data_IF_608526948785
#
_entry.id   IF_608526948785
#
_cell.length_a   1.000
_cell.length_b   1.000
_cell.length_c   1.000
_cell.angle_alpha   90.00
_cell.angle_beta   90.00
_cell.angle_gamma   90.00
#
_symmetry.space_group_name_H-M   'P 1'
#
loop_
_entity.id
_entity.type
_entity.pdbx_description
1 polymer ?
#
# COMPACT_ATOMS: atom_id res chain seq x y z
N UNK A 1 27.91 2.40 5.98
CA UNK A 1 27.52 3.86 5.76
C UNK A 1 27.16 4.54 7.18
N UNK A 2 28.00 5.52 7.17
CA UNK A 2 27.18 6.47 8.51
C UNK A 2 25.98 7.19 8.05
N UNK A 3 24.78 7.65 9.27
CA UNK A 3 24.17 7.84 8.80
C UNK A 3 23.65 9.36 8.23
N UNK A 4 24.53 10.26 8.28
CA UNK A 4 25.19 11.81 8.20
C UNK A 4 25.13 11.43 6.63
N UNK A 5 25.23 10.31 5.62
CA UNK A 5 25.51 9.95 4.19
C UNK A 5 23.60 9.61 3.88
N UNK A 6 23.08 9.16 4.57
CA UNK A 6 21.45 8.82 4.03
C UNK A 6 21.14 10.78 3.89
N UNK A 7 20.64 10.27 2.33
CA UNK A 7 19.78 11.42 2.19
C UNK A 7 18.08 11.48 2.08
N UNK A 8 17.56 10.13 2.39
CA UNK A 8 16.14 9.84 2.35
C UNK A 8 15.89 8.58 2.19
N UNK A 9 14.71 8.06 3.15
CA UNK A 9 14.32 6.54 3.51
C UNK A 9 13.18 6.52 2.46
N UNK A 10 13.19 5.37 1.48
CA UNK A 10 11.90 5.41 0.51
C UNK A 10 11.50 3.90 1.36
N UNK A 11 10.00 3.87 2.00
CA UNK A 11 9.30 2.55 2.18
C UNK A 11 9.17 1.92 1.23
N UNK A 12 8.47 0.28 0.77
CA UNK A 12 7.97 -0.07 0.14
C UNK A 12 6.86 -0.55 0.69
N UNK A 13 5.44 -0.58 -0.46
CA UNK A 13 4.53 -1.29 0.45
C UNK A 13 3.50 -1.74 -1.02
N UNK A 14 2.33 -2.67 -0.58
CA UNK A 14 1.60 -3.05 -1.68
C UNK A 14 0.27 -1.72 -1.55
N UNK A 15 -0.54 -1.89 -2.28
CA UNK A 15 -2.16 -1.22 -2.65
C UNK A 15 -2.56 -1.86 -1.63
N UNK A 16 -2.15 -2.98 -1.12
CA UNK A 16 -3.15 -4.25 0.14
C UNK A 16 -2.13 -4.96 1.03
N UNK A 17 -2.54 -5.23 2.09
CA UNK A 17 -1.91 -5.92 2.74
C UNK A 17 -1.51 -7.30 3.09
N UNK A 18 -0.42 -7.61 2.77
CA UNK A 18 -0.05 -9.16 3.06
C UNK A 18 0.48 -9.28 4.31
N UNK A 19 0.21 -11.33 4.82
CA UNK A 19 0.93 -11.33 6.15
C UNK A 19 1.65 -12.66 5.91
N UNK A 20 2.42 -13.22 6.61
CA UNK A 20 2.83 -14.63 5.98
C UNK A 20 2.58 -15.25 7.50
N UNK A 21 2.12 -16.56 7.87
CA UNK A 21 2.42 -16.82 9.38
C UNK A 21 1.18 -16.72 10.35
N UNK A 22 1.30 -17.07 11.33
CA UNK A 22 -0.08 -16.78 12.26
C UNK A 22 0.42 -15.29 12.76
N UNK A 23 -0.94 -14.90 13.67
CA UNK A 23 -0.86 -13.59 14.25
C UNK A 23 -2.09 -13.07 14.25
N UNK A 24 -2.18 -11.50 14.42
CA UNK A 24 -3.34 -10.59 14.25
C UNK A 24 -3.23 -10.29 12.60
N UNK A 25 -4.60 -9.58 12.66
CA UNK A 25 -4.48 -9.51 10.96
C UNK A 25 -6.16 -9.00 11.23
N UNK A 26 -5.80 -7.78 11.47
CA UNK A 26 -6.97 -6.87 11.77
C UNK A 26 -7.85 -6.73 10.39
N UNK A 27 -7.74 -6.66 9.00
CA UNK A 27 -7.70 -5.92 7.68
C UNK A 27 -7.74 -7.29 7.31
N UNK A 28 -7.70 -8.93 7.46
CA UNK A 28 -7.83 -9.88 6.61
C UNK A 28 -8.69 -9.56 6.22
N UNK A 29 -9.03 -10.11 4.71
CA UNK A 29 -9.52 -10.33 3.88
C UNK A 29 -10.67 -12.53 4.12
N UNK A 30 -11.49 -12.25 3.53
CA UNK A 30 -12.11 -13.58 3.75
C UNK A 30 -12.74 -13.69 2.48
N UNK A 31 -13.07 -15.49 2.38
CA UNK A 31 -13.71 -15.78 1.19
C UNK A 31 -13.42 -15.32 -0.41
N UNK A 32 -14.18 -15.47 -1.39
CA UNK A 32 -13.58 -15.33 -2.72
C UNK A 32 -12.83 -14.18 -2.87
N UNK A 33 -13.03 -12.59 -2.26
CA UNK A 33 -11.83 -12.03 -2.50
C UNK A 33 -10.60 -11.80 -2.19
N UNK A 34 -10.36 -12.39 -0.87
CA UNK A 34 -8.98 -12.70 -0.42
C UNK A 34 -8.63 -13.92 -1.69
N UNK A 35 -9.19 -15.01 -2.08
CA UNK A 35 -8.63 -15.41 -3.18
C UNK A 35 -8.77 -15.17 -4.39
N UNK A 36 -9.56 -14.42 -5.05
CA UNK A 36 -9.11 -13.27 -5.98
C UNK A 36 -7.68 -12.49 -5.94
N UNK A 37 -7.99 -11.89 -4.81
CA UNK A 37 -6.43 -10.57 -4.64
C UNK A 37 -5.31 -11.68 -4.56
N UNK A 38 -5.21 -12.69 -3.60
CA UNK A 38 -4.20 -13.88 -3.65
C UNK A 38 -3.33 -14.38 -5.30
N UNK A 39 -4.59 -14.78 -6.10
CA UNK A 39 -4.22 -15.19 -7.67
C UNK A 39 -3.77 -14.46 -8.16
N UNK A 40 -4.51 -12.83 -8.30
CA UNK A 40 -4.20 -11.81 -8.93
C UNK A 40 -2.73 -11.53 -8.92
N UNK A 41 -2.88 -11.17 -7.14
CA UNK A 41 -1.61 -10.54 -6.88
C UNK A 41 -0.26 -11.74 -6.84
N UNK A 42 -0.33 -12.59 -7.25
CA UNK A 42 0.72 -14.54 -6.87
C UNK A 42 0.95 -14.14 -5.50
N UNK A 43 0.13 -14.05 -4.51
CA UNK A 43 0.46 -14.43 -3.18
C UNK A 43 0.91 -15.45 -2.76
N UNK A 44 1.74 -15.89 -2.86
CA UNK A 44 2.57 -17.65 -2.50
C UNK A 44 3.92 -17.14 -2.25
N UNK A 45 4.48 -18.17 -1.42
CA UNK A 45 5.65 -18.11 -0.82
C UNK A 45 6.40 -18.81 -2.37
N UNK A 46 7.66 -17.39 -2.04
CA UNK A 46 8.29 -18.11 -3.05
C UNK A 46 9.15 -19.55 -3.29
N UNK A 47 9.41 -19.93 -2.28
CA UNK A 47 10.53 -21.45 -1.85
C UNK A 47 8.91 -22.33 -2.02
N UNK A 48 7.85 -22.24 -0.65
CA UNK A 48 7.21 -23.31 -0.38
C UNK A 48 5.66 -23.40 -1.01
N UNK A 49 5.35 -22.28 -1.95
CA UNK A 49 4.03 -22.33 -2.57
C UNK A 49 3.43 -21.96 -1.71
N UNK A 50 3.13 -21.61 -0.39
CA UNK A 50 2.36 -21.35 0.71
C UNK A 50 1.52 -20.52 0.48
N UNK A 51 0.10 -20.06 0.10
CA UNK A 51 -0.88 -19.06 0.61
C UNK A 51 -0.70 -18.30 0.91
N UNK A 52 -0.55 -16.73 1.14
CA UNK A 52 -0.25 -15.77 1.89
C UNK A 52 -1.55 -15.08 2.55
N UNK A 53 -1.59 -14.77 3.67
CA UNK A 53 -2.94 -14.33 3.78
C UNK A 53 -2.87 -12.70 3.41
N UNK A 54 -3.87 -12.41 3.06
CA UNK A 54 -4.58 -11.08 2.12
C UNK A 54 -5.30 -10.11 2.85
N UNK A 55 -5.06 -8.79 3.17
CA UNK A 55 -5.90 -8.13 3.56
C UNK A 55 -6.49 -6.79 3.01
N UNK A 56 -7.29 -5.65 3.11
CA UNK A 56 -7.40 -4.40 3.00
C UNK A 56 -6.43 -3.81 3.26
N UNK A 57 -5.80 -2.52 2.64
CA UNK A 57 -4.61 -1.35 3.18
C UNK A 57 -4.62 -1.24 4.34
N UNK A 58 -3.74 -1.16 5.26
CA UNK A 58 -4.29 -0.30 6.72
C UNK A 58 -3.51 0.86 6.98
N UNK A 59 -4.36 1.85 6.63
CA UNK A 59 -3.66 3.17 7.22
C UNK A 59 -2.78 3.33 8.69
N UNK A 60 -3.76 2.84 9.68
CA UNK A 60 -3.04 2.87 10.88
C UNK A 60 -1.45 2.41 10.64
N UNK A 61 -1.18 0.87 10.30
CA UNK A 61 -0.01 0.27 10.49
C UNK A 61 0.87 1.42 8.84
N UNK A 62 0.49 2.04 7.98
CA UNK A 62 1.22 2.76 7.11
C UNK A 62 1.58 3.81 7.85
N UNK A 63 0.76 4.81 8.46
CA UNK A 63 1.10 5.93 9.39
C UNK A 63 1.95 5.32 10.50
N UNK A 64 1.87 4.53 11.02
CA UNK A 64 3.12 3.90 12.34
C UNK A 64 4.26 3.62 11.88
N UNK A 65 4.40 2.75 10.45
CA UNK A 65 5.36 2.64 9.96
C UNK A 65 6.20 3.89 9.60
N UNK A 66 5.31 4.48 8.58
CA UNK A 66 6.22 5.69 8.36
C UNK A 66 6.64 6.88 8.95
N UNK A 67 6.17 7.21 10.14
CA UNK A 67 6.77 7.63 11.75
C UNK A 67 7.99 7.06 12.26
N UNK A 68 7.85 5.43 11.96
CA UNK A 68 8.92 5.02 12.87
C UNK A 68 10.50 4.62 12.03
N UNK A 69 10.17 4.63 11.27
CA UNK A 69 11.11 4.49 10.12
C UNK A 69 11.64 5.63 9.52
N UNK A 70 10.38 6.67 9.39
CA UNK A 70 11.36 8.21 9.03
C UNK A 70 10.94 8.10 7.40
N UNK A 71 10.10 7.68 7.21
CA UNK A 71 9.79 7.51 5.58
C UNK A 71 10.10 8.58 5.11
N UNK A 72 10.41 9.29 4.04
CA UNK A 72 10.30 10.56 3.37
C UNK A 72 9.64 10.56 2.53
N UNK A 73 9.17 8.60 1.46
CA UNK A 73 8.10 8.81 0.55
C UNK A 73 8.10 7.40 0.59
N UNK A 74 7.05 6.73 -0.22
CA UNK A 74 7.18 5.32 -0.52
C UNK A 74 7.01 5.23 -1.68
N UNK A 75 7.08 3.55 -2.41
CA UNK A 75 7.02 3.20 -3.55
C UNK A 75 6.24 2.34 -3.23
N UNK A 76 4.67 2.49 -4.17
CA UNK A 76 3.71 2.06 -3.90
C UNK A 76 3.22 0.40 -4.89
N UNK A 77 3.19 -0.75 -4.99
CA UNK A 77 3.65 -1.67 -5.45
C UNK A 77 1.78 -2.53 -5.70
N UNK A 78 1.69 -2.87 -6.90
CA UNK A 78 0.47 -4.06 -6.65
C UNK A 78 -0.49 -3.26 -7.34
N UNK A 79 -1.04 -1.87 -7.48
CA UNK A 79 -2.25 -1.31 -8.05
C UNK A 79 -2.69 -2.40 -8.91
N UNK A 80 -2.14 -3.01 -9.59
CA UNK A 80 -3.45 -3.24 -10.71
C UNK A 80 -4.18 -4.57 -10.26
N UNK A 81 -3.62 -5.76 -9.24
CA UNK A 81 -4.15 -6.08 -8.41
C UNK A 81 -5.87 -5.98 -8.13
N UNK A 82 -5.83 -4.84 -7.99
CA UNK A 82 -6.89 -4.12 -7.18
C UNK A 82 -8.02 -3.83 -8.37
N UNK A 83 -7.50 -3.26 -10.04
CA UNK A 83 -8.58 -3.38 -10.92
C UNK A 83 -9.53 -3.45 -10.78
N UNK A 84 -10.06 -5.29 -11.05
CA UNK A 84 -11.52 -5.63 -10.85
C UNK A 84 -11.89 -5.38 -9.48
N UNK A 85 -11.66 -4.56 -8.79
CA UNK A 85 -12.87 -4.34 -7.26
C UNK A 85 -13.90 -3.76 -7.69
N UNK A 86 -14.81 -4.18 -7.13
CA UNK A 86 -16.15 -3.00 -7.37
C UNK A 86 -15.93 -1.93 -6.08
N UNK A 87 -15.58 -2.22 -5.19
CA UNK A 87 -15.41 -1.45 -3.55
C UNK A 87 -13.66 -1.78 -3.38
N UNK A 88 -13.12 -0.90 -2.71
CA UNK A 88 -11.82 -0.92 -1.86
C UNK A 88 -11.64 -0.66 -0.99
N UNK A 89 -11.07 -0.85 0.39
CA UNK A 89 -11.56 -0.83 1.66
C UNK A 89 -9.92 -0.19 2.16
N UNK A 90 -9.98 1.05 3.08
CA UNK A 90 -8.68 1.44 3.94
C UNK A 90 -9.40 1.71 5.20
N UNK A 91 -8.51 0.42 5.96
CA UNK A 91 -8.78 0.52 7.27
C UNK A 91 -8.12 2.47 8.17
N UNK A 92 -8.66 2.94 8.40
CA UNK A 92 -8.39 4.06 9.21
C UNK A 92 -8.17 4.48 10.71
N UNK A 93 -9.13 3.56 10.56
CA UNK A 93 -8.94 2.99 12.11
C UNK A 93 -8.76 2.06 12.77
N UNK A 94 -9.08 1.31 14.39
CA UNK A 94 -9.47 0.36 14.76
C UNK A 94 -10.27 0.75 15.78
N UNK A 95 -11.56 -0.35 16.31
CA UNK A 95 -12.00 0.21 17.38
C UNK A 95 -11.60 -1.31 18.45
N UNK A 96 -11.73 -0.92 19.59
CA UNK A 96 -11.42 -2.22 20.72
C UNK A 96 -12.09 -1.57 21.98
N UNK A 97 -12.75 -2.27 22.54
CA UNK A 97 -13.60 -2.34 23.61
C UNK A 97 -14.37 -0.64 23.75
N UNK A 98 -15.15 -0.80 22.48
CA UNK A 98 -15.89 0.75 22.38
C UNK A 98 -15.02 1.74 22.05
N UNK A 99 -13.78 2.19 22.25
CA UNK A 99 -12.72 3.44 22.16
C UNK A 99 -12.60 3.01 20.81
N UNK A 100 -12.12 3.98 19.71
CA UNK A 100 -11.84 4.08 18.57
C UNK A 100 -10.29 4.39 18.58
N UNK A 101 -9.80 3.80 17.90
CA UNK A 101 -7.70 3.81 17.98
C UNK A 101 -7.51 4.44 16.90
N UNK A 102 -6.67 5.50 16.93
CA UNK A 102 -6.60 5.94 15.42
C UNK A 102 -4.88 5.35 15.24
N UNK A 103 -3.80 5.65 16.99
CA UNK A 103 -2.78 5.10 16.86
C UNK A 103 -2.39 3.53 16.40
N UNK A 104 -1.64 2.97 15.97
CA UNK A 104 -1.70 1.52 15.95
C UNK A 104 -0.94 0.91 17.18
N UNK A 105 -1.60 -0.23 18.27
CA UNK A 105 -1.49 -0.29 19.34
C UNK A 105 0.05 -1.10 19.77
N UNK A 106 0.84 -0.89 20.39
CA UNK A 106 1.75 -1.40 21.05
C UNK A 106 1.45 -3.38 21.42
N UNK A 107 0.26 -3.35 22.17
CA UNK A 107 -0.01 -4.24 22.79
C UNK A 107 -0.55 -5.47 21.48
N UNK A 108 0.36 -6.54 21.36
CA UNK A 108 -0.18 -7.38 20.01
C UNK A 108 -1.76 -8.23 20.96
N UNK A 109 -2.06 -8.38 22.60
CA UNK A 109 -3.60 -8.53 22.45
C UNK A 109 -4.85 -7.37 21.64
N UNK A 110 -4.26 -6.24 22.17
CA UNK A 110 -5.31 -5.02 21.97
C UNK A 110 -5.60 -5.30 19.77
N UNK A 111 -4.19 -5.66 19.42
CA UNK A 111 -4.02 -5.17 18.03
C UNK A 111 -5.10 -6.91 17.41
N UNK A 112 -4.95 -7.95 17.92
CA UNK A 112 -5.57 -9.83 17.90
C UNK A 112 -7.32 -9.34 18.56
N UNK A 113 -7.60 -8.16 18.67
CA UNK A 113 -9.16 -8.09 19.66
C UNK A 113 -9.25 -7.07 18.81
N UNK A 114 -8.64 -6.17 17.73
CA UNK A 114 -9.06 -4.70 17.35
C UNK A 114 -10.06 -5.07 16.04
N UNK A 115 -11.11 -4.53 15.96
CA UNK A 115 -12.20 -4.54 14.80
C UNK A 115 -11.57 -3.37 13.79
N UNK A 116 -11.12 -3.39 12.58
CA UNK A 116 -11.33 -2.60 11.72
C UNK A 116 -12.19 -1.23 11.45
N UNK A 117 -11.89 -0.47 10.80
CA UNK A 117 -12.69 0.93 10.88
C UNK A 117 -12.26 1.07 9.24
N UNK A 118 -12.96 0.48 8.33
CA UNK A 118 -13.04 1.13 7.29
C UNK A 118 -13.87 2.46 6.42
N UNK A 119 -13.03 2.91 5.90
CA UNK A 119 -13.69 3.70 4.82
C UNK A 119 -13.37 3.21 3.35
N UNK A 120 -14.90 2.89 2.69
CA UNK A 120 -14.94 2.39 1.63
C UNK A 120 -14.58 3.41 0.13
N UNK A 121 -14.21 2.83 -0.17
CA UNK A 121 -13.72 3.79 -1.85
C UNK A 121 -14.22 3.00 -2.83
N UNK A 122 -15.04 3.41 -3.64
CA UNK A 122 -15.63 2.88 -5.03
C UNK A 122 -14.21 2.74 -5.96
N UNK A 123 -14.65 1.51 -6.52
CA UNK A 123 -13.19 0.52 -7.44
C UNK A 123 -13.08 1.26 -8.66
N UNK A 124 -12.58 1.34 -9.41
CA UNK A 124 -12.46 1.64 -10.63
C UNK A 124 -12.23 0.69 -11.59
N UNK A 125 -12.70 -0.33 -11.93
CA UNK A 125 -13.22 -1.51 -12.86
C UNK A 125 -12.21 -1.40 -14.04
N UNK A 126 -11.07 -0.59 -14.40
CA UNK A 126 -10.41 -0.51 -15.53
C UNK A 126 -8.92 -0.96 -14.88
N UNK A 127 -8.30 -1.10 -16.44
CA UNK A 127 -6.73 -1.25 -16.22
C UNK A 127 -5.97 -0.39 -15.65
N UNK A 128 -5.15 -0.88 -14.87
CA UNK A 128 -3.82 0.33 -14.24
C UNK A 128 -2.61 0.14 -15.67
N UNK A 129 -1.85 -1.33 -15.82
CA UNK A 129 -1.28 -2.17 -16.64
C UNK A 129 -1.50 -0.69 -18.08
N UNK A 130 -0.03 -0.26 -18.19
CA UNK A 130 0.21 0.34 -19.13
C UNK A 130 0.02 1.85 -18.98
N UNK A 131 -0.23 2.28 -18.15
CA UNK A 131 -0.11 4.00 -17.80
C UNK A 131 1.42 4.40 -17.00
N UNK A 132 1.35 5.20 -17.95
CA UNK A 132 3.04 6.09 -17.77
C UNK A 132 3.42 7.13 -17.02
N UNK A 133 2.35 7.38 -16.90
CA UNK A 133 2.21 9.18 -15.56
C UNK A 133 0.84 8.44 -14.98
N UNK A 134 0.51 9.79 -14.15
CA UNK A 134 -0.41 9.44 -13.15
C UNK A 134 -1.61 10.36 -13.54
N UNK A 135 -1.36 10.89 -14.75
CA UNK A 135 -2.81 11.22 -15.19
C UNK A 135 -3.62 9.81 -16.02
N UNK A 136 -2.78 8.87 -16.89
CA UNK A 136 -3.21 7.84 -17.29
C UNK A 136 -3.50 6.89 -17.01
N UNK A 137 -3.72 6.91 -14.99
CA UNK A 137 -4.31 6.27 -14.21
C UNK A 137 -6.01 6.36 -14.04
N UNK A 138 -7.10 5.41 -14.38
CA UNK A 138 -8.11 5.51 -13.78
C UNK A 138 -8.42 6.69 -13.16
N UNK A 139 -9.40 7.39 -12.84
CA UNK A 139 -9.59 8.58 -12.08
C UNK A 139 -9.57 8.74 -10.62
N UNK A 140 -10.73 7.09 -10.46
CA UNK A 140 -10.87 6.43 -9.10
C UNK A 140 -9.64 5.95 -8.77
N UNK A 141 -8.64 5.46 -9.48
CA UNK A 141 -7.29 4.74 -8.74
C UNK A 141 -6.68 5.86 -8.31
N UNK A 142 -6.81 6.97 -8.98
CA UNK A 142 -5.81 8.50 -8.50
C UNK A 142 -5.98 8.61 -7.28
N UNK A 143 -7.55 8.80 -6.89
CA UNK A 143 -8.67 9.48 -5.78
C UNK A 143 -8.00 8.21 -4.27
N UNK A 144 -8.13 6.89 -5.24
CA UNK A 144 -7.32 6.27 -3.69
C UNK A 144 -5.69 6.33 -3.48
N UNK A 145 -4.99 6.42 -4.31
CA UNK A 145 -3.97 6.82 -3.97
C UNK A 145 -3.76 8.52 -3.19
N UNK A 146 -4.53 8.84 -3.79
CA UNK A 146 -4.22 10.80 -3.11
C UNK A 146 -5.11 10.14 -1.52
N UNK A 147 -5.95 9.41 -1.43
CA UNK A 147 -6.95 9.13 -0.22
C UNK A 147 -5.17 8.56 0.93
N UNK A 148 -4.64 7.38 0.00
CA UNK A 148 -3.64 6.72 1.26
C UNK A 148 -2.52 7.35 1.25
N UNK A 149 -2.29 8.69 0.33
CA UNK A 149 -1.49 9.30 1.08
C UNK A 149 -1.52 10.47 2.06
N UNK A 150 -2.65 10.58 2.00
CA UNK A 150 -3.28 11.73 3.05
C UNK A 150 -3.59 10.99 4.55
N UNK A 151 -3.69 9.79 4.57
CA UNK A 151 -4.44 8.85 5.35
C UNK A 151 -2.80 8.51 6.21
N UNK A 152 -1.71 8.07 4.91
CA UNK A 152 -0.31 7.82 6.06
C UNK A 152 0.95 8.82 6.05
N UNK A 153 0.29 10.00 5.57
CA UNK A 153 1.47 11.49 5.71
C UNK A 153 2.33 11.36 4.82
N UNK A 154 2.37 10.70 4.07
CA UNK A 154 4.04 10.06 2.73
C UNK A 154 3.20 10.08 1.50
N UNK A 155 4.15 11.16 0.73
CA UNK A 155 4.09 10.97 -0.67
C UNK A 155 4.64 9.69 -1.49
N UNK A 156 3.70 9.47 -2.35
CA UNK A 156 4.68 8.25 -3.18
C UNK A 156 5.48 8.86 -4.16
N UNK A 157 6.27 7.96 -4.53
CA UNK A 157 7.51 8.17 -5.30
C UNK A 157 7.01 7.59 -6.46
N UNK A 158 6.90 6.29 -6.57
CA UNK A 158 6.85 5.17 -7.05
C UNK A 158 5.30 4.57 -7.76
N UNK A 159 4.77 4.70 -8.36
CA UNK A 159 3.68 2.98 -8.30
C UNK A 159 4.07 2.85 -9.34
N UNK A 160 3.78 1.34 -8.70
CA UNK A 160 3.85 -0.09 -10.03
C UNK A 160 2.50 -0.66 -10.06
N UNK A 161 2.26 -0.65 -11.29
CA UNK A 161 1.30 -1.19 -12.05
C UNK A 161 0.91 -2.65 -12.95
N UNK A 162 2.03 -2.98 -12.43
CA UNK A 162 2.29 -4.55 -12.87
C UNK A 162 3.70 -4.92 -12.47
N UNK A 163 4.35 -6.12 -12.99
CA UNK A 163 5.74 -6.91 -12.63
C UNK A 163 6.63 -6.54 -13.60
N UNK A 164 6.64 -6.30 -14.61
CA UNK A 164 7.46 -5.31 -15.64
C UNK A 164 8.12 -3.82 -14.63
N UNK A 165 9.58 -3.91 -15.44
CA UNK A 165 10.00 -2.04 -14.86
C UNK A 165 9.66 -1.67 -16.01
N UNK A 166 8.75 -1.72 -16.67
CA UNK A 166 8.13 -0.28 -17.71
C UNK A 166 6.83 0.15 -17.06
N UNK A 167 6.31 -1.10 -16.28
CA UNK A 167 4.99 -0.95 -15.71
C UNK A 167 5.09 0.26 -14.28
N UNK A 168 6.08 0.38 -14.40
CA UNK A 168 6.22 1.73 -12.89
C UNK A 168 6.45 2.95 -13.53
N UNK A 169 5.23 3.87 -12.84
CA UNK A 169 4.98 5.23 -12.75
C UNK A 169 6.09 5.91 -11.81
N UNK A 170 6.93 7.11 -12.31
CA UNK A 170 7.63 8.06 -11.53
C UNK A 170 6.79 8.86 -10.91
N UNK A 171 6.35 9.48 -9.48
CA UNK A 171 5.31 10.74 -9.11
C UNK A 171 7.06 11.81 -9.21
N UNK A 172 6.31 12.67 -10.40
CA UNK A 172 7.27 13.70 -11.01
C UNK A 172 7.63 14.58 -9.64
N UNK A 173 6.21 14.96 -8.88
CA UNK A 173 6.53 16.05 -7.57
C UNK A 173 6.78 15.24 -6.10
N UNK A 174 7.87 14.10 -6.16
CA UNK A 174 7.74 13.37 -5.17
C UNK A 174 9.66 14.05 -4.19
N UNK A 175 9.62 13.50 -3.29
CA UNK A 175 11.27 13.69 -2.53
C UNK A 175 12.06 12.93 -3.49
N UNK A 176 12.12 12.17 -4.14
CA UNK A 176 12.76 11.26 -5.02
C UNK A 176 13.49 11.91 -5.96
N UNK A 177 12.57 12.42 -6.76
CA UNK A 177 13.13 13.63 -8.02
C UNK A 177 14.09 14.90 -7.32
N UNK A 178 14.03 14.78 -6.28
CA UNK A 178 14.94 15.90 -5.85
C UNK A 178 16.17 15.29 -5.50
N UNK A 179 16.24 14.42 -5.05
CA UNK A 179 17.41 13.49 -4.47
C UNK A 179 18.16 12.93 -5.98
N UNK A 180 17.84 12.92 -7.03
CA UNK A 180 18.05 12.39 -8.55
C UNK A 180 17.61 13.41 -9.28
N UNK A 181 18.29 14.71 -9.62
CA UNK A 181 17.32 15.61 -10.65
C UNK A 181 17.85 14.61 -12.20
N UNK A 182 18.90 13.96 -12.39
CA UNK A 182 18.68 13.31 -13.09
C UNK A 182 18.33 12.18 -14.00
N UNK A 183 17.57 11.65 -12.83
CA UNK A 183 16.84 10.44 -13.47
C UNK A 183 15.73 10.69 -14.32
N UNK A 184 15.16 12.00 -14.27
CA UNK A 184 14.13 12.70 -15.42
C UNK A 184 14.53 12.31 -16.47
N UNK A 185 15.57 12.01 -17.28
CA UNK A 185 16.37 11.83 -18.43
C UNK A 185 16.83 10.39 -18.77
N UNK A 186 16.98 9.26 -17.93
CA UNK A 186 17.11 7.95 -17.95
C UNK A 186 16.56 6.81 -17.96
N UNK A 187 14.94 7.44 -17.08
CA UNK A 187 13.62 6.87 -16.71
C UNK A 187 12.34 6.69 -17.99
N UNK A 188 12.56 7.57 -18.62
CA UNK A 188 11.39 8.32 -19.67
C UNK A 188 12.29 7.46 -20.72
#
# INVERSE_FOLDING_TARGET
MPPTKIHGVVGVSKAYTTRVGAGPFPTEMTGAIAEAIRARGHEYGATTGRPRRCGWFDAVVGRYATRINGLDTVALTKLDVLDQCETVKVCVAYRHRGETLTEFPEDETVVAAAEPVYEEIEGWRAPTAGAKNEADLPAKARRYLERLEELIGTPFCLISTGAQRDETILCEDSPLMRWFPSARSSLL
#
